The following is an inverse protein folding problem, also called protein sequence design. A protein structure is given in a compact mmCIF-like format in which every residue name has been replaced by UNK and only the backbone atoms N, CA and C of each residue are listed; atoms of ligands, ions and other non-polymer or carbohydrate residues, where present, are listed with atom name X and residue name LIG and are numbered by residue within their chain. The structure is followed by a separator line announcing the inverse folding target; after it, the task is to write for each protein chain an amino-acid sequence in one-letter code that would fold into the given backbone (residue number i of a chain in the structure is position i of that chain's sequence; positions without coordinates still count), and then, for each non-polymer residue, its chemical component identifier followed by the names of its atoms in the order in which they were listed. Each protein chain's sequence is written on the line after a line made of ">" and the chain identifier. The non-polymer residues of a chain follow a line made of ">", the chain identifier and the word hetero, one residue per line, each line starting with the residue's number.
data_IF_606762631823
#
_entry.id   IF_606762631823
#
_cell.length_a   1.000
_cell.length_b   1.000
_cell.length_c   1.000
_cell.angle_alpha   90.00
_cell.angle_beta   90.00
_cell.angle_gamma   90.00
#
_symmetry.space_group_name_H-M   'P 1'
#
loop_
_entity.id
_entity.type
_entity.pdbx_description
1 polymer ?
#
# COMPACT_ATOMS: atom_id res chain seq x y z
N UNK A 1 -4.24 18.45 1.60
CA UNK A 1 -3.07 19.46 0.72
C UNK A 1 -2.74 18.79 -0.60
N UNK A 2 -3.64 19.27 -1.85
CA UNK A 2 -3.24 18.82 -3.15
C UNK A 2 -2.33 19.38 -3.71
N UNK A 3 -1.28 18.75 -4.23
CA UNK A 3 -0.12 18.96 -5.03
C UNK A 3 -0.65 18.60 -7.08
N UNK A 4 -0.22 19.83 -7.68
CA UNK A 4 -0.70 19.03 -9.04
C UNK A 4 0.66 18.72 -9.51
N UNK A 5 0.37 17.58 -10.37
CA UNK A 5 1.37 16.73 -11.25
C UNK A 5 0.98 16.32 -12.67
N UNK A 6 2.24 17.22 -13.52
CA UNK A 6 2.01 17.29 -14.99
C UNK A 6 2.25 15.56 -15.49
N UNK A 7 1.58 14.94 -16.49
CA UNK A 7 1.99 13.57 -16.74
C UNK A 7 1.51 13.50 -18.33
N UNK A 8 3.10 13.25 -18.74
CA UNK A 8 2.85 13.18 -20.14
C UNK A 8 3.58 11.63 -20.54
N UNK A 9 2.01 11.23 -22.06
CA UNK A 9 2.01 9.94 -22.52
C UNK A 9 1.60 10.32 -23.98
N UNK A 10 2.09 9.06 -24.55
CA UNK A 10 1.64 9.07 -25.56
C UNK A 10 0.20 9.67 -26.23
N UNK A 11 -0.23 10.51 -27.17
CA UNK A 11 -1.62 10.88 -27.21
C UNK A 11 -2.88 10.04 -27.42
N UNK A 12 -2.39 8.78 -28.27
CA UNK A 12 -3.38 7.98 -28.52
C UNK A 12 -4.30 6.81 -27.22
N UNK A 13 -2.82 6.67 -26.14
CA UNK A 13 -3.22 6.27 -24.99
C UNK A 13 -3.91 7.04 -24.22
N UNK A 14 -3.86 8.11 -24.29
CA UNK A 14 -4.52 9.63 -23.46
C UNK A 14 -5.96 9.44 -23.87
N UNK A 15 -5.71 9.67 -25.07
CA UNK A 15 -7.53 9.14 -25.66
C UNK A 15 -8.19 8.21 -25.62
N UNK A 16 -7.82 6.86 -25.81
CA UNK A 16 -8.10 5.35 -25.96
C UNK A 16 -8.08 5.28 -23.62
N UNK A 17 -7.56 5.62 -23.25
CA UNK A 17 -7.95 5.94 -22.05
C UNK A 17 -9.17 6.89 -21.57
N UNK A 18 -9.03 7.89 -22.04
CA UNK A 18 -10.28 8.78 -21.66
C UNK A 18 -11.89 8.27 -21.95
N UNK A 19 -11.68 7.18 -23.46
CA UNK A 19 -13.00 7.05 -23.65
C UNK A 19 -13.13 5.71 -22.62
N UNK A 20 -12.18 5.04 -21.80
CA UNK A 20 -12.60 3.98 -21.63
C UNK A 20 -13.03 4.33 -19.90
N UNK A 21 -12.55 5.99 -19.56
CA UNK A 21 -13.12 6.01 -18.47
C UNK A 21 -14.68 6.74 -18.63
N UNK A 22 -15.00 7.45 -19.63
CA UNK A 22 -16.19 7.54 -19.90
C UNK A 22 -17.54 6.78 -20.07
N UNK A 23 -16.68 5.53 -20.71
CA UNK A 23 -17.85 4.08 -21.09
C UNK A 23 -17.64 4.00 -19.67
N UNK A 24 -17.21 3.87 -18.40
CA UNK A 24 -17.31 3.47 -17.05
C UNK A 24 -17.83 4.69 -15.92
N UNK A 25 -18.41 6.25 -16.78
CA UNK A 25 -19.07 7.04 -16.02
C UNK A 25 -17.74 7.48 -15.14
N UNK A 26 -16.77 7.47 -15.37
CA UNK A 26 -15.26 7.90 -14.49
C UNK A 26 -14.59 9.23 -15.50
N UNK A 27 -13.69 9.42 -14.71
CA UNK A 27 -12.57 10.56 -15.77
C UNK A 27 -11.11 9.98 -15.43
N UNK A 28 -10.36 10.34 -16.48
CA UNK A 28 -9.12 9.70 -16.56
C UNK A 28 -8.37 10.36 -15.45
N UNK A 29 -8.68 11.33 -15.22
CA UNK A 29 -7.84 11.84 -13.47
C UNK A 29 -8.21 10.71 -12.06
N UNK A 30 -9.33 10.55 -11.77
CA UNK A 30 -10.09 10.03 -11.23
C UNK A 30 -9.43 7.96 -11.15
N UNK A 31 -9.34 7.66 -12.05
CA UNK A 31 -8.18 6.82 -12.47
C UNK A 31 -7.31 6.12 -11.84
N UNK A 32 -6.37 7.73 -12.57
CA UNK A 32 -4.80 8.14 -12.15
C UNK A 32 -4.85 8.29 -10.55
N UNK A 33 -5.73 8.85 -9.81
CA UNK A 33 -5.69 8.90 -8.39
C UNK A 33 -5.59 7.41 -7.74
N UNK A 34 -6.79 6.44 -8.09
CA UNK A 34 -7.04 5.28 -7.29
C UNK A 34 -5.55 4.33 -7.99
N UNK A 35 -4.99 4.55 -9.15
CA UNK A 35 -4.20 4.28 -9.47
C UNK A 35 -2.70 5.00 -8.82
N UNK A 36 -2.32 5.85 -8.44
CA UNK A 36 -1.30 6.33 -7.59
C UNK A 36 -1.57 5.87 -6.12
N UNK A 37 -3.04 5.69 -5.49
CA UNK A 37 -3.28 4.85 -4.08
C UNK A 37 -2.67 3.90 -4.35
N UNK A 38 -2.92 3.09 -5.49
CA UNK A 38 -2.50 1.25 -5.53
C UNK A 38 -0.88 1.48 -5.57
N UNK A 39 -0.75 1.98 -6.45
CA UNK A 39 0.80 1.88 -6.72
C UNK A 39 1.77 2.39 -5.22
N UNK A 40 1.31 3.42 -4.33
CA UNK A 40 1.78 3.95 -3.07
C UNK A 40 1.35 2.67 -1.97
N UNK A 41 0.25 2.01 -2.13
CA UNK A 41 0.02 0.88 -1.00
C UNK A 41 1.35 -0.19 -1.15
N UNK A 42 1.41 -0.63 -2.60
CA UNK A 42 2.53 -1.88 -2.62
C UNK A 42 3.93 -1.46 -2.23
N UNK A 43 4.61 0.12 -2.01
CA UNK A 43 5.49 0.61 -1.58
C UNK A 43 5.68 0.50 -0.02
N UNK A 44 4.42 0.68 0.64
CA UNK A 44 4.09 0.58 1.82
C UNK A 44 3.91 -1.02 2.25
N UNK A 45 3.71 -1.82 1.86
CA UNK A 45 3.41 -3.33 1.94
C UNK A 45 4.84 -4.57 2.05
N UNK A 46 5.58 -3.65 1.29
CA UNK A 46 7.00 -3.77 1.07
C UNK A 46 7.74 -3.38 2.22
N UNK A 47 7.77 -1.88 2.65
CA UNK A 47 8.06 -1.23 3.35
C UNK A 47 7.60 -2.09 5.49
N UNK A 48 6.54 -2.69 5.39
CA UNK A 48 6.25 -3.01 6.40
C UNK A 48 6.46 -4.79 6.22
N UNK A 49 6.40 -5.35 5.20
CA UNK A 49 7.06 -6.51 5.36
C UNK A 49 8.24 -6.39 5.86
N UNK A 50 9.20 -5.68 5.37
CA UNK A 50 10.86 -5.63 5.74
C UNK A 50 11.03 -5.38 7.37
N UNK A 51 9.56 -4.24 7.85
CA UNK A 51 9.93 -3.77 9.55
C UNK A 51 9.14 -5.84 10.33
N UNK A 52 8.20 -5.95 9.44
CA UNK A 52 8.01 -7.33 10.15
C UNK A 52 8.61 -8.81 10.34
N UNK A 53 9.56 -8.36 8.83
CA UNK A 53 10.86 -9.44 8.74
C UNK A 53 11.89 -8.99 10.08
N UNK A 54 12.14 -7.63 10.23
CA UNK A 54 13.42 -7.47 11.34
C UNK A 54 12.75 -7.63 12.81
N UNK A 55 11.47 -7.27 13.13
CA UNK A 55 11.09 -7.40 14.57
C UNK A 55 10.59 -9.02 14.22
N UNK A 56 10.59 -9.63 13.61
CA UNK A 56 10.67 -11.27 13.87
C UNK A 56 11.62 -11.73 14.33
N UNK A 57 13.01 -11.39 13.79
CA UNK A 57 14.51 -11.40 13.95
C UNK A 57 14.75 -10.31 15.57
N UNK A 58 14.11 -9.87 15.70
CA UNK A 58 14.35 -8.94 17.00
C UNK A 58 13.50 -9.86 18.36
N UNK A 59 12.56 -10.12 18.23
CA UNK A 59 11.22 -10.52 19.12
C UNK A 59 11.18 -12.47 18.65
N UNK A 60 12.06 -13.00 18.01
CA UNK A 60 12.23 -14.64 18.87
C UNK A 60 12.59 -14.98 20.60
N UNK A 61 11.33 -15.30 21.15
CA UNK A 61 11.17 -15.53 22.37
C UNK A 61 12.06 -16.53 22.63
N UNK A 62 13.37 -16.80 22.43
CA UNK A 62 14.19 -18.06 21.91
C UNK A 62 14.08 -19.34 22.55
N UNK A 63 12.56 -20.38 22.05
CA UNK A 63 11.84 -21.02 22.02
C UNK A 63 10.82 -21.05 22.97
N UNK A 64 10.67 -19.90 23.92
CA UNK A 64 9.99 -19.94 25.36
C UNK A 64 8.30 -19.57 24.69
N UNK A 65 7.47 -20.51 24.54
CA UNK A 65 5.99 -19.97 24.53
C UNK A 65 5.68 -19.69 26.22
N UNK A 66 5.26 -18.51 26.47
CA UNK A 66 4.77 -18.44 27.73
C UNK A 66 3.53 -18.33 27.56
N UNK A 67 3.12 -19.59 28.63
CA UNK A 67 1.71 -19.98 28.90
C UNK A 67 0.69 -18.84 29.72
N UNK A 68 -0.48 -19.03 29.12
CA UNK A 68 -1.01 -17.77 29.67
C UNK A 68 -1.35 -17.62 31.51
N UNK A 69 -0.75 -18.47 32.20
CA UNK A 69 -0.55 -17.96 33.37
C UNK A 69 0.65 -17.53 34.11
N UNK A 70 1.76 -17.46 32.96
CA UNK A 70 3.12 -16.89 33.31
C UNK A 70 2.66 -15.58 33.15
N UNK A 71 1.78 -14.96 32.29
CA UNK A 71 1.96 -13.89 32.23
C UNK A 71 0.72 -13.19 32.72
N UNK A 72 0.07 -13.58 33.77
CA UNK A 72 -0.79 -13.06 34.51
C UNK A 72 -0.38 -12.66 35.94
N UNK A 73 1.34 -13.19 36.35
CA UNK A 73 1.72 -13.25 37.85
C UNK A 73 1.98 -11.39 37.94
N UNK A 74 1.29 -10.86 38.60
CA UNK A 74 2.18 -9.57 39.23
C UNK A 74 2.32 -9.77 40.11
N UNK A 75 3.28 -9.65 40.71
CA UNK A 75 3.74 -9.42 42.00
C UNK A 75 4.34 -8.12 42.01
#
# INVERSE_FOLDING_TARGET
>A
MTKNITFSADEALIEEAREVARLNNTTLNEQFRLWLEQYARQRRVQQFEALMARTKGQYSSGGRVFTRDERNERR
#
